data_IF_446426320522
#
_entry.id   IF_446426320522
#
_cell.length_a   1.000
_cell.length_b   1.000
_cell.length_c   1.000
_cell.angle_alpha   90.00
_cell.angle_beta   90.00
_cell.angle_gamma   90.00
#
_symmetry.space_group_name_H-M   'P 1'
#
loop_
_entity.id
_entity.type
_entity.pdbx_description
1 polymer ?
#
# COMPACT_ATOMS: atom_id res chain seq x y z
N UNK A 1 -5.76 -23.22 62.73
CA UNK A 1 -5.51 -22.83 61.06
C UNK A 1 -5.15 -21.39 61.21
N UNK A 2 -3.77 -21.67 60.57
CA UNK A 2 -2.19 -20.44 60.50
C UNK A 2 -2.82 -18.96 59.98
N UNK A 3 -2.87 -18.55 60.41
CA UNK A 3 -2.80 -17.19 59.82
C UNK A 3 -2.34 -16.26 59.10
N UNK A 4 -1.86 -15.65 58.21
CA UNK A 4 -1.24 -14.51 58.01
C UNK A 4 0.11 -15.30 57.09
N UNK A 5 0.43 -14.80 55.47
CA UNK A 5 0.84 -14.73 54.58
C UNK A 5 1.26 -13.64 54.23
N UNK A 6 2.34 -12.38 55.12
CA UNK A 6 2.76 -11.55 54.72
C UNK A 6 2.77 -11.15 53.08
N UNK A 7 2.34 -10.32 52.10
CA UNK A 7 2.52 -9.61 51.15
C UNK A 7 4.19 -9.38 51.02
N UNK A 8 4.67 -10.33 49.91
CA UNK A 8 6.10 -9.99 49.32
C UNK A 8 6.09 -9.17 47.65
N UNK A 9 5.60 -8.10 47.73
CA UNK A 9 5.66 -7.33 46.32
C UNK A 9 7.11 -7.19 45.85
N UNK A 10 7.25 -8.50 44.95
CA UNK A 10 8.38 -8.51 43.72
C UNK A 10 7.67 -7.21 42.62
N UNK A 11 8.62 -6.10 42.99
CA UNK A 11 8.28 -5.52 42.30
C UNK A 11 9.19 -5.77 40.55
N UNK A 12 8.54 -6.02 39.84
CA UNK A 12 9.56 -6.39 38.80
C UNK A 12 9.14 -4.63 37.55
N UNK A 13 10.81 -4.06 37.77
CA UNK A 13 10.20 -3.21 36.67
C UNK A 13 10.06 -4.01 34.93
N UNK A 14 9.06 -4.02 34.53
CA UNK A 14 8.87 -4.18 33.40
C UNK A 14 8.79 -2.98 32.25
N UNK A 15 10.39 -3.14 31.66
CA UNK A 15 10.86 -2.56 31.06
C UNK A 15 10.34 -2.56 29.33
N UNK A 16 9.55 -1.70 29.60
CA UNK A 16 8.59 -1.71 27.60
C UNK A 16 9.62 -1.11 27.17
N UNK A 17 9.80 -2.31 26.02
CA UNK A 17 10.69 -2.20 25.18
C UNK A 17 9.46 -1.41 23.89
N UNK A 18 9.55 -0.15 23.75
CA UNK A 18 9.32 0.46 22.76
C UNK A 18 9.94 0.24 21.49
N UNK A 19 9.31 -0.79 20.89
CA UNK A 19 9.92 -1.12 19.60
C UNK A 19 8.68 -0.48 18.34
N UNK A 20 9.34 0.53 18.19
CA UNK A 20 8.69 1.50 17.22
C UNK A 20 8.80 0.52 15.92
N UNK A 21 7.93 -0.26 15.82
CA UNK A 21 7.55 -0.77 14.16
C UNK A 21 7.67 0.12 13.04
N UNK A 22 8.23 -0.25 12.12
CA UNK A 22 8.28 0.21 10.79
C UNK A 22 6.86 0.63 10.33
N UNK A 23 6.67 1.18 10.58
CA UNK A 23 5.12 2.34 9.36
C UNK A 23 5.06 1.28 7.78
N UNK A 24 5.35 0.19 7.76
CA UNK A 24 5.21 -0.49 6.31
C UNK A 24 3.81 0.14 6.14
N UNK A 25 4.08 0.62 4.63
CA UNK A 25 2.86 1.49 4.20
C UNK A 25 1.92 0.39 4.01
N UNK A 26 0.64 0.33 4.10
CA UNK A 26 -0.29 -1.14 3.86
C UNK A 26 -0.08 -1.00 2.62
N UNK A 27 0.40 -2.09 2.09
CA UNK A 27 0.16 -2.22 1.07
C UNK A 27 -1.31 -3.39 0.98
N UNK A 28 -2.25 -2.61 0.17
CA UNK A 28 -3.67 -3.10 0.31
C UNK A 28 -3.71 -4.48 -0.01
N UNK A 29 -4.51 -5.52 1.07
CA UNK A 29 -4.27 -6.59 0.26
C UNK A 29 -5.03 -6.97 -0.55
N UNK A 30 -5.09 -8.05 -1.23
CA UNK A 30 -5.62 -8.33 -2.55
C UNK A 30 -7.19 -8.31 -2.39
N UNK A 31 -7.72 -8.75 -1.17
CA UNK A 31 -9.39 -9.36 -1.17
C UNK A 31 -9.74 -7.59 -0.25
N UNK A 32 -9.12 -6.63 0.55
CA UNK A 32 -9.51 -5.02 0.21
C UNK A 32 -9.86 -4.66 -0.95
N UNK A 33 -8.89 -4.60 -1.84
CA UNK A 33 -8.80 -4.38 -3.40
C UNK A 33 -9.94 -5.17 -4.26
N UNK A 34 -10.09 -6.11 -3.74
CA UNK A 34 -11.04 -6.95 -4.90
C UNK A 34 -13.00 -6.07 -3.83
N UNK A 35 -12.64 -6.37 -2.75
CA UNK A 35 -14.00 -6.13 -1.82
C UNK A 35 -14.53 -4.44 -2.51
N UNK A 36 -13.49 -4.09 -2.21
CA UNK A 36 -13.43 -2.23 -2.83
C UNK A 36 -14.11 -1.81 -4.34
N UNK A 37 -13.59 -3.10 -5.24
CA UNK A 37 -14.01 -2.51 -6.69
C UNK A 37 -15.58 -3.35 -6.86
N UNK A 38 -15.77 -4.88 -5.85
CA UNK A 38 -16.83 -5.03 -6.16
C UNK A 38 -17.93 -4.41 -5.35
N UNK A 39 -17.86 -3.24 -5.16
CA UNK A 39 -18.68 -2.86 -4.55
C UNK A 39 -19.52 -1.66 -5.32
N UNK A 40 -18.68 -1.49 -6.70
CA UNK A 40 -19.09 -0.78 -8.02
C UNK A 40 -20.15 -1.83 -8.91
N UNK A 41 -20.30 -3.10 -8.65
CA UNK A 41 -21.06 -4.10 -9.33
C UNK A 41 -22.19 -3.80 -9.18
N UNK A 42 -23.29 -3.71 -10.66
CA UNK A 42 -24.56 -3.40 -10.58
C UNK A 42 -24.52 -1.67 -10.93
N UNK A 43 -23.33 -0.79 -10.60
CA UNK A 43 -23.58 0.53 -10.77
C UNK A 43 -23.62 1.20 -11.92
N UNK A 44 -23.49 2.13 -12.69
CA UNK A 44 -22.95 2.80 -14.32
C UNK A 44 -21.97 3.37 -14.15
N UNK A 45 -21.61 3.31 -15.72
CA UNK A 45 -19.86 3.30 -15.45
C UNK A 45 -19.93 5.37 -15.45
N UNK A 46 -20.83 5.93 -15.25
CA UNK A 46 -20.89 7.38 -14.99
C UNK A 46 -20.55 7.68 -13.39
N UNK A 47 -21.18 6.66 -12.92
CA UNK A 47 -21.05 6.34 -11.17
C UNK A 47 -20.07 6.05 -11.32
N UNK A 48 -19.40 5.47 -11.55
CA UNK A 48 -18.21 4.19 -11.37
C UNK A 48 -16.86 5.53 -11.60
N UNK A 49 -17.14 6.48 -12.56
CA UNK A 49 -16.11 7.80 -13.05
C UNK A 49 -16.40 8.37 -12.04
N UNK A 50 -17.50 8.82 -11.27
CA UNK A 50 -17.23 9.90 -10.82
C UNK A 50 -16.60 9.40 -8.99
N UNK A 51 -17.41 8.21 -8.58
CA UNK A 51 -17.11 8.02 -7.16
C UNK A 51 -15.42 6.69 -7.22
N UNK A 52 -14.87 5.98 -8.19
CA UNK A 52 -13.92 5.28 -8.14
C UNK A 52 -12.74 6.17 -7.78
N UNK A 53 -12.28 6.07 -6.87
CA UNK A 53 -10.87 6.66 -6.04
C UNK A 53 -10.06 5.60 -5.89
N UNK A 54 -9.25 5.44 -6.60
CA UNK A 54 -7.93 4.52 -7.07
C UNK A 54 -6.65 4.76 -5.91
N UNK A 55 -6.61 6.16 -5.29
CA UNK A 55 -5.77 6.96 -4.30
C UNK A 55 -5.99 5.80 -3.13
N UNK A 56 -6.66 5.81 -2.73
CA UNK A 56 -7.33 4.55 -1.75
C UNK A 56 -7.10 3.15 -1.86
N UNK A 57 -6.52 2.72 -2.96
CA UNK A 57 -6.40 1.49 -3.62
C UNK A 57 -4.09 1.56 -3.48
N UNK A 58 -4.48 2.34 -3.04
CA UNK A 58 -2.68 3.05 -3.36
C UNK A 58 -2.24 3.11 -4.94
N UNK A 59 -3.43 3.50 -5.57
CA UNK A 59 -2.80 3.49 -7.23
C UNK A 59 -2.46 4.63 -7.50
N UNK A 60 -1.89 5.13 -8.51
CA UNK A 60 -1.92 6.10 -9.29
C UNK A 60 -2.50 6.39 -10.74
N UNK A 61 -3.65 7.16 -11.29
CA UNK A 61 -4.01 7.16 -12.68
C UNK A 61 -3.33 7.44 -13.36
N UNK A 62 -2.76 7.21 -14.51
CA UNK A 62 -1.35 7.48 -15.43
C UNK A 62 -2.36 7.81 -16.77
N UNK A 63 -3.86 7.75 -17.12
CA UNK A 63 -4.45 8.32 -18.05
C UNK A 63 -6.04 8.53 -17.97
N UNK A 64 -6.87 8.94 -18.42
CA UNK A 64 -8.42 9.02 -18.52
C UNK A 64 -8.72 7.33 -18.44
N UNK A 65 -9.96 7.36 -18.05
CA UNK A 65 -10.19 5.78 -18.52
C UNK A 65 -11.05 5.74 -19.28
N UNK A 66 -11.17 4.67 -20.55
CA UNK A 66 -11.60 4.73 -21.39
C UNK A 66 -13.07 3.98 -21.71
N UNK A 67 -13.94 4.51 -22.36
CA UNK A 67 -15.13 4.28 -21.75
C UNK A 67 -15.89 3.32 -23.18
N UNK A 68 -15.94 2.20 -23.73
CA UNK A 68 -15.84 1.53 -24.69
C UNK A 68 -17.37 0.62 -24.49
N UNK A 69 -17.91 0.11 -25.90
CA UNK A 69 -19.44 -0.40 -25.71
C UNK A 69 -19.60 -1.49 -24.79
N UNK A 70 -18.58 -2.22 -24.27
CA UNK A 70 -18.54 -3.31 -22.58
C UNK A 70 -17.93 -2.81 -22.15
N UNK A 71 -17.20 -1.95 -22.44
CA UNK A 71 -16.26 -2.02 -20.63
C UNK A 71 -15.92 -0.35 -20.26
N UNK A 72 -15.26 -0.50 -19.22
CA UNK A 72 -14.82 1.24 -18.65
C UNK A 72 -13.48 0.42 -18.15
N UNK A 73 -12.44 1.07 -18.48
CA UNK A 73 -11.06 0.73 -18.04
C UNK A 73 -10.25 2.07 -18.05
N UNK A 74 -10.14 1.23 -16.59
CA UNK A 74 -8.58 2.16 -15.63
C UNK A 74 -6.86 1.46 -16.15
N UNK A 75 -6.08 2.51 -16.47
CA UNK A 75 -4.73 1.81 -16.21
C UNK A 75 -4.06 2.90 -15.03
N UNK A 76 -3.81 1.79 -14.54
CA UNK A 76 -2.91 2.76 -13.35
C UNK A 76 -1.60 2.03 -13.22
N UNK A 77 -1.00 2.97 -12.06
CA UNK A 77 0.76 2.45 -11.92
C UNK A 77 0.37 2.29 -9.86
N UNK A 78 1.31 1.27 -9.67
CA UNK A 78 1.53 1.50 -8.00
C UNK A 78 2.92 1.97 -7.91
N UNK A 79 3.15 2.89 -7.05
CA UNK A 79 4.71 2.86 -6.34
C UNK A 79 5.18 2.21 -5.74
N UNK A 80 6.45 2.01 -6.49
CA UNK A 80 7.16 1.42 -5.53
C UNK A 80 8.42 1.74 -4.52
N UNK A 81 8.34 1.78 -3.34
CA UNK A 81 9.59 2.13 -2.60
C UNK A 81 10.93 1.22 -2.79
N UNK A 82 11.54 1.27 -3.44
CA UNK A 82 12.76 0.48 -2.94
C UNK A 82 13.91 1.25 -2.52
N UNK A 83 13.84 0.11 -0.88
CA UNK A 83 14.66 0.62 -0.01
C UNK A 83 16.36 0.50 -0.48
N UNK A 84 16.77 1.74 -1.14
CA UNK A 84 18.17 1.54 -1.39
C UNK A 84 19.08 0.91 -0.52
N UNK A 85 20.40 -0.13 -0.68
CA UNK A 85 20.92 -0.80 0.29
C UNK A 85 22.06 0.71 0.29
N UNK A 86 22.08 1.44 1.49
CA UNK A 86 23.18 1.90 1.66
C UNK A 86 24.66 1.04 2.13
N UNK A 87 25.47 0.86 1.26
CA UNK A 87 26.73 0.33 1.02
C UNK A 87 27.34 1.15 2.00
N UNK A 88 27.52 0.22 3.43
CA UNK A 88 27.96 0.77 4.83
C UNK A 88 29.56 0.51 4.68
N UNK A 89 30.72 1.24 3.67
CA UNK A 89 31.65 1.38 3.76
C UNK A 89 32.60 1.42 5.41
N UNK A 90 33.27 0.91 5.78
CA UNK A 90 34.00 0.83 6.93
C UNK A 90 34.72 1.59 7.12
N UNK A 91 34.42 3.13 7.53
CA UNK A 91 35.50 4.12 7.49
C UNK A 91 36.67 4.11 8.72
N UNK A 92 37.29 3.37 8.45
CA UNK A 92 38.91 3.42 8.39
C UNK A 92 39.21 4.42 9.16
N UNK A 93 39.13 4.90 10.05
CA UNK A 93 40.12 6.01 10.14
C UNK A 93 38.91 7.82 10.90
N UNK A 94 39.00 7.97 12.22
CA UNK A 94 39.32 9.19 12.70
C UNK A 94 38.05 9.91 12.36
N UNK A 95 36.81 10.34 13.20
CA UNK A 95 36.44 11.22 14.13
C UNK A 95 35.25 12.08 13.02
N UNK A 96 35.00 11.98 12.12
CA UNK A 96 33.84 12.72 11.06
C UNK A 96 32.71 12.15 11.52
N UNK A 97 31.94 13.15 12.47
CA UNK A 97 30.24 12.83 12.11
C UNK A 97 29.56 12.81 11.05
N UNK A 98 28.67 11.22 11.33
CA UNK A 98 28.10 10.49 9.55
C UNK A 98 26.98 12.01 9.39
N UNK A 99 27.45 12.63 8.07
CA UNK A 99 26.54 12.87 7.44
C UNK A 99 25.04 12.54 6.95
N UNK A 100 23.61 12.61 7.52
CA UNK A 100 22.77 12.05 6.95
C UNK A 100 22.24 11.86 5.47
N UNK A 101 22.68 11.18 4.57
CA UNK A 101 22.48 11.36 3.13
C UNK A 101 21.26 11.03 3.42
N UNK A 102 19.99 12.10 3.08
CA UNK A 102 18.79 11.78 2.48
C UNK A 102 18.48 12.20 1.02
N UNK A 103 18.74 10.56 1.36
CA UNK A 103 18.23 9.74 -0.65
C UNK A 103 16.36 10.04 -0.71
N UNK A 104 16.02 10.78 -1.37
CA UNK A 104 15.17 10.58 -2.10
C UNK A 104 14.92 9.58 -2.26
N UNK A 105 13.61 8.65 -2.76
CA UNK A 105 13.48 7.36 -3.23
C UNK A 105 12.97 7.39 -4.40
N UNK A 106 13.37 8.58 -4.68
CA UNK A 106 13.39 9.01 -6.82
C UNK A 106 13.94 8.14 -7.74
N UNK A 107 14.54 7.17 -7.22
CA UNK A 107 15.51 6.36 -8.23
C UNK A 107 15.06 5.50 -8.32
N UNK A 108 13.77 5.07 -7.94
CA UNK A 108 13.01 3.84 -8.60
C UNK A 108 13.50 3.28 -9.83
N UNK A 109 14.02 2.29 -10.23
CA UNK A 109 14.05 1.34 -11.94
C UNK A 109 12.92 1.80 -12.42
N UNK A 110 12.76 2.30 -13.77
CA UNK A 110 11.75 2.52 -14.82
C UNK A 110 11.36 0.68 -15.04
N UNK A 111 10.23 0.40 -13.78
CA UNK A 111 9.40 -0.71 -14.28
C UNK A 111 8.35 -0.34 -14.43
N UNK A 112 8.20 -0.30 -15.80
CA UNK A 112 6.63 -0.36 -15.63
C UNK A 112 5.56 -1.37 -15.33
N UNK A 113 5.34 -0.83 -14.45
CA UNK A 113 4.36 -1.36 -13.66
C UNK A 113 2.90 -1.34 -13.71
N UNK A 114 2.42 -1.13 -14.69
CA UNK A 114 0.83 -1.08 -15.02
C UNK A 114 -0.01 -2.11 -14.67
N UNK A 115 -0.74 -1.87 -13.69
CA UNK A 115 -2.49 -2.83 -13.69
C UNK A 115 -3.43 -2.31 -14.20
N UNK A 116 -3.87 -2.70 -15.33
CA UNK A 116 -5.49 -2.38 -16.22
C UNK A 116 -6.55 -2.94 -15.19
N UNK A 117 -7.31 -2.00 -14.73
CA UNK A 117 -8.75 -2.30 -13.50
C UNK A 117 -9.84 -2.29 -15.00
N UNK A 118 -10.50 -3.17 -15.16
CA UNK A 118 -12.25 -3.53 -16.62
C UNK A 118 -12.72 -3.70 -15.74
N UNK A 119 -13.84 -2.89 -15.92
CA UNK A 119 -15.85 -3.29 -15.31
C UNK A 119 -16.15 -3.70 -17.09
N UNK A 120 -16.42 -4.44 -17.03
CA UNK A 120 -17.63 -5.33 -18.08
C UNK A 120 -18.81 -4.68 -17.75
N UNK A 121 -19.41 -4.09 -18.78
CA UNK A 121 -20.59 -3.07 -18.83
C UNK A 121 -21.54 -3.96 -19.75
N UNK A 122 -22.91 -3.83 -19.17
CA UNK A 122 -23.76 -4.21 -20.24
C UNK A 122 -24.63 -2.81 -20.01
N UNK A 123 -25.33 -2.60 -20.74
CA UNK A 123 -26.16 -1.17 -21.05
C UNK A 123 -25.89 -0.07 -20.04
N UNK A 124 -24.19 -0.07 -20.13
CA UNK A 124 -23.78 1.02 -19.15
C UNK A 124 -23.59 0.58 -17.64
N UNK A 125 -24.01 -0.46 -17.24
CA UNK A 125 -23.81 -1.09 -15.69
C UNK A 125 -23.08 -2.16 -16.11
N UNK A 126 -22.20 -2.17 -14.89
CA UNK A 126 -20.89 -2.72 -14.12
C UNK A 126 -21.81 -4.15 -14.08
N UNK A 127 -21.33 -5.54 -14.65
CA UNK A 127 -21.43 -6.48 -14.65
C UNK A 127 -20.52 -7.28 -13.89
N UNK A 128 -19.12 -7.31 -14.39
CA UNK A 128 -18.13 -7.67 -13.48
C UNK A 128 -16.84 -6.53 -13.16
N UNK A 129 -16.14 -6.88 -12.26
CA UNK A 129 -14.70 -6.20 -12.39
C UNK A 129 -13.41 -7.29 -12.83
N UNK A 130 -12.48 -7.43 -13.59
CA UNK A 130 -11.12 -7.88 -13.93
C UNK A 130 -10.12 -7.04 -13.76
N UNK A 131 -8.69 -7.24 -13.13
CA UNK A 131 -7.91 -6.87 -13.60
C UNK A 131 -6.40 -7.78 -13.60
N UNK A 132 -5.69 -7.02 -14.48
CA UNK A 132 -4.72 -7.84 -15.33
C UNK A 132 -3.52 -6.53 -14.92
N UNK A 133 -2.33 -7.56 -15.05
CA UNK A 133 -0.96 -6.63 -14.71
C UNK A 133 0.10 -7.48 -13.92
N UNK A 134 1.32 -6.85 -13.61
CA UNK A 134 2.40 -7.38 -12.55
C UNK A 134 1.93 -7.08 -11.03
N UNK A 135 1.30 -5.63 -11.11
CA UNK A 135 1.22 -5.04 -9.84
C UNK A 135 -0.08 -4.61 -9.56
N UNK A 136 -0.97 -5.88 -10.33
CA UNK A 136 -2.27 -5.91 -9.25
C UNK A 136 -2.22 -6.84 -8.49
#
# INVERSE_FOLDING_TARGET
MLSAFRQIKLVLPGMLLLLSACTHTPTLSQAERDAYLQQYIGQSSQTIYANLDLSKLGYQQVNEPVLSAGQLVYIVQRPVALPLSVAQHPVAGTGTVPIPVTHSPSRGYDVNLQCKIVFELKDNIAQAVKYTGRTC
#
